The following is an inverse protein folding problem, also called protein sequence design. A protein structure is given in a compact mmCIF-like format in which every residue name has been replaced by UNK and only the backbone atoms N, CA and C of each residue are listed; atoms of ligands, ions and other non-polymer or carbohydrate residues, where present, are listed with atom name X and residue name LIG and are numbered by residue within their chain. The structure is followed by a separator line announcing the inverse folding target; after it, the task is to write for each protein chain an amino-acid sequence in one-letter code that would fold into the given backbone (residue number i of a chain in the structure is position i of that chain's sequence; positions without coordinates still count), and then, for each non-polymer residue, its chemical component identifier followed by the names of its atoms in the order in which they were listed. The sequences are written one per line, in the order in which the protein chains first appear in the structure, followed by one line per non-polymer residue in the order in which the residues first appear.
data_IF_894404772399
#
_entry.id   IF_894404772399
#
_cell.length_a   1.000
_cell.length_b   1.000
_cell.length_c   1.000
_cell.angle_alpha   90.00
_cell.angle_beta   90.00
_cell.angle_gamma   90.00
#
_symmetry.space_group_name_H-M   'P 1'
#
loop_
_entity.id
_entity.type
_entity.pdbx_description
1 polymer ?
#
# COMPACT_ATOMS: atom_id res chain seq x y z
N UNK A 1 -4.98 -10.71 9.97
CA UNK A 1 -5.23 -9.94 8.99
C UNK A 1 -5.94 -8.72 9.15
N UNK A 2 -5.32 -7.97 8.46
CA UNK A 2 -5.91 -6.09 8.03
C UNK A 2 -7.00 -6.10 7.28
N UNK A 3 -7.94 -5.27 7.76
CA UNK A 3 -9.12 -5.12 7.23
C UNK A 3 -9.23 -3.88 6.75
N UNK A 4 -9.04 -2.78 8.10
CA UNK A 4 -9.38 -1.33 7.58
C UNK A 4 -8.69 -0.95 8.91
N UNK A 5 -7.68 0.41 8.07
CA UNK A 5 -6.92 0.96 9.08
C UNK A 5 -6.89 3.00 8.93
N UNK A 6 -6.59 3.57 9.89
CA UNK A 6 -6.69 5.49 9.97
C UNK A 6 -5.39 6.04 9.58
N UNK A 7 -5.50 6.70 8.87
CA UNK A 7 -4.66 7.82 8.29
C UNK A 7 -5.13 9.21 8.49
N UNK A 8 -4.85 9.86 9.32
CA UNK A 8 -5.17 11.08 9.29
C UNK A 8 -4.10 12.25 9.98
N UNK A 9 -3.34 12.34 8.93
CA UNK A 9 -2.11 13.62 8.43
C UNK A 9 -2.27 14.35 7.52
N UNK A 10 -2.10 15.62 7.86
CA UNK A 10 -1.82 16.30 6.75
C UNK A 10 -0.73 16.22 5.96
N UNK A 11 -0.68 17.25 4.51
CA UNK A 11 0.35 17.14 3.81
C UNK A 11 1.56 17.69 4.61
N UNK A 12 1.16 18.86 5.52
CA UNK A 12 2.31 19.54 5.98
C UNK A 12 2.89 18.31 6.93
N UNK A 13 2.43 17.76 7.84
CA UNK A 13 2.84 16.96 8.95
C UNK A 13 3.66 16.21 8.17
N UNK A 14 3.31 15.50 6.85
CA UNK A 14 4.14 14.09 6.29
C UNK A 14 5.42 15.06 5.64
N UNK A 15 5.55 16.17 5.15
CA UNK A 15 6.21 16.79 4.81
C UNK A 15 7.28 17.09 6.02
N UNK A 16 6.93 17.63 7.29
CA UNK A 16 7.84 17.46 8.59
C UNK A 16 8.36 16.07 9.19
N UNK A 17 7.48 14.78 8.84
CA UNK A 17 8.19 14.01 9.29
C UNK A 17 9.36 13.31 8.18
N UNK A 18 8.91 13.72 7.21
CA UNK A 18 9.99 13.08 5.65
C UNK A 18 9.98 13.96 4.93
N UNK A 19 11.22 14.69 5.51
CA UNK A 19 11.55 16.01 4.81
C UNK A 19 12.49 15.80 3.63
N UNK A 20 13.17 14.66 3.46
CA UNK A 20 13.78 14.56 2.10
C UNK A 20 12.83 13.50 1.33
N UNK A 21 11.95 13.19 1.14
CA UNK A 21 11.07 12.27 0.31
C UNK A 21 10.23 13.19 -0.24
N UNK A 22 10.33 13.10 -1.77
CA UNK A 22 9.25 13.23 -2.25
C UNK A 22 7.81 13.02 -2.32
N UNK A 23 7.02 13.56 -1.55
CA UNK A 23 5.54 13.69 -1.90
C UNK A 23 4.66 14.22 -2.39
N UNK A 24 3.69 13.58 -3.04
CA UNK A 24 2.30 13.57 -3.88
C UNK A 24 1.53 13.75 -2.79
N UNK A 25 0.78 14.73 -3.07
CA UNK A 25 -0.34 15.35 -2.13
C UNK A 25 -0.74 14.40 -1.99
N UNK A 26 -1.75 13.94 -0.54
CA UNK A 26 -2.30 13.19 -0.13
C UNK A 26 -3.33 13.51 0.69
N UNK A 27 -4.71 12.85 0.62
CA UNK A 27 -5.65 13.11 1.07
C UNK A 27 -5.64 12.71 2.51
N UNK A 28 -6.14 12.94 3.84
CA UNK A 28 -6.44 12.78 4.87
C UNK A 28 -7.39 11.67 4.85
N UNK A 29 -7.60 10.37 5.44
CA UNK A 29 -8.66 9.74 5.46
C UNK A 29 -8.74 9.27 6.28
N UNK A 30 -9.84 9.30 7.42
CA UNK A 30 -9.93 8.77 8.76
C UNK A 30 -10.05 7.13 8.57
N UNK A 31 -10.53 6.33 7.68
CA UNK A 31 -11.23 4.78 7.37
C UNK A 31 -10.54 4.45 6.44
N UNK A 32 -9.34 3.84 5.84
CA UNK A 32 -9.09 3.31 4.68
C UNK A 32 -9.71 1.51 4.89
N UNK A 33 -9.93 1.50 3.68
CA UNK A 33 -10.56 0.02 3.46
C UNK A 33 -10.26 -0.18 2.32
N UNK A 34 -9.87 -1.48 1.68
CA UNK A 34 -9.72 -2.17 0.57
C UNK A 34 -10.03 -1.33 -0.67
N UNK A 35 -9.61 -1.52 -2.01
CA UNK A 35 -10.04 -0.78 -3.11
C UNK A 35 -10.20 0.90 -2.99
N UNK A 36 -9.29 1.21 -1.88
CA UNK A 36 -9.06 2.35 -1.96
C UNK A 36 -7.46 3.06 -1.86
N UNK A 37 -7.64 3.89 -2.53
CA UNK A 37 -6.03 4.72 -2.52
C UNK A 37 -5.73 4.96 -1.23
N UNK A 38 -4.33 4.51 -1.33
CA UNK A 38 -3.81 4.91 0.27
C UNK A 38 -2.48 5.40 0.27
N UNK A 39 -1.90 6.48 0.89
CA UNK A 39 -0.12 6.70 0.90
C UNK A 39 0.83 5.31 1.28
N UNK A 40 1.96 5.58 0.46
CA UNK A 40 2.76 4.44 0.78
C UNK A 40 4.32 5.32 0.35
N UNK A 41 4.87 4.24 1.46
CA UNK A 41 6.23 4.70 0.99
C UNK A 41 7.14 4.21 0.32
N UNK A 42 7.82 4.59 -0.62
CA UNK A 42 8.62 3.52 -1.69
C UNK A 42 9.84 4.24 -1.54
N UNK A 43 11.06 3.25 -1.56
CA UNK A 43 12.79 4.29 -1.51
C UNK A 43 12.31 5.73 -0.75
N UNK A 44 12.57 6.76 -1.66
CA UNK A 44 12.44 8.09 -1.00
C UNK A 44 11.12 8.40 -1.79
N UNK A 45 10.30 8.25 -2.01
CA UNK A 45 8.95 8.80 -2.85
C UNK A 45 7.33 8.19 -1.51
N UNK A 46 6.85 9.31 -1.51
CA UNK A 46 5.15 9.51 -0.66
C UNK A 46 4.73 8.99 -2.12
N UNK A 47 4.08 8.61 -2.13
CA UNK A 47 3.02 8.19 -3.61
C UNK A 47 2.15 7.60 -3.29
N UNK A 48 0.39 7.78 -3.83
CA UNK A 48 -0.32 6.87 -3.06
C UNK A 48 -0.50 5.95 -4.46
N UNK A 49 -1.16 4.34 -3.34
CA UNK A 49 -1.09 3.22 -4.31
C UNK A 49 -3.12 3.06 -4.09
N UNK A 50 -3.71 1.83 -4.59
CA UNK A 50 -4.53 1.17 -4.57
C UNK A 50 -4.42 -0.29 -3.42
N UNK A 51 -5.14 -0.42 -2.53
CA UNK A 51 -4.91 -1.24 -1.58
C UNK A 51 -5.64 -2.85 -2.40
N UNK A 52 -5.33 -3.22 -2.77
CA UNK A 52 -5.73 -4.81 -3.78
C UNK A 52 -4.36 -5.26 -4.22
N UNK A 53 -3.68 -6.33 -4.61
CA UNK A 53 -2.95 -6.64 -5.66
C UNK A 53 -3.76 -7.39 -6.47
N UNK A 54 -3.30 -7.12 -7.83
CA UNK A 54 -3.99 -8.13 -9.04
C UNK A 54 -2.49 -8.20 -9.73
N UNK A 55 -2.13 -9.58 -9.70
CA UNK A 55 -1.05 -10.00 -10.28
C UNK A 55 -0.68 -9.56 -11.14
N UNK A 56 0.42 -9.75 -12.31
CA UNK A 56 0.46 -9.11 -13.58
C UNK A 56 0.04 -10.18 -14.71
N UNK A 57 -0.31 -11.46 -14.42
CA UNK A 57 -0.76 -12.59 -15.37
C UNK A 57 -2.14 -12.71 -15.37
N UNK A 58 -2.76 -11.52 -14.21
CA UNK A 58 -4.41 -11.87 -14.57
C UNK A 58 -4.81 -10.85 -15.31
N UNK A 59 -5.06 -10.81 -16.04
CA UNK A 59 -5.83 -10.33 -17.38
C UNK A 59 -7.19 -10.13 -17.19
N UNK A 60 -7.78 -11.32 -16.50
CA UNK A 60 -9.15 -11.12 -16.64
C UNK A 60 -9.77 -9.98 -15.49
N UNK A 61 -10.94 -9.43 -16.67
CA UNK A 61 -11.49 -8.21 -15.79
C UNK A 61 -11.82 -8.77 -13.84
N UNK A 62 -12.77 -9.89 -14.05
CA UNK A 62 -12.93 -10.53 -13.15
C UNK A 62 -12.18 -11.27 -11.78
N UNK A 63 -10.90 -11.07 -11.99
CA UNK A 63 -10.22 -11.70 -11.48
C UNK A 63 -10.14 -10.14 -9.59
N UNK A 64 -10.46 -10.97 -8.41
CA UNK A 64 -10.69 -9.95 -7.35
C UNK A 64 -8.99 -9.59 -6.90
N UNK A 65 -9.27 -8.88 -6.26
CA UNK A 65 -7.87 -8.61 -6.20
C UNK A 65 -7.49 -8.81 -4.23
N UNK A 66 -6.52 -9.07 -4.48
CA UNK A 66 -5.73 -9.58 -3.30
C UNK A 66 -5.63 -8.65 -2.20
N UNK A 67 -6.34 -8.78 -0.72
CA UNK A 67 -5.78 -7.51 0.45
C UNK A 67 -5.13 -8.18 1.02
N UNK A 68 -4.82 -9.47 0.99
CA UNK A 68 -3.99 -9.69 2.39
C UNK A 68 -3.18 -11.02 1.70
N UNK A 69 -1.70 -11.23 2.11
CA UNK A 69 -0.97 -12.09 2.20
C UNK A 69 -0.73 -13.07 3.24
N UNK A 70 -0.69 -14.42 3.27
CA UNK A 70 0.07 -14.88 5.08
C UNK A 70 1.37 -15.17 4.70
N UNK A 71 2.08 -14.92 5.96
CA UNK A 71 3.31 -14.53 6.22
C UNK A 71 4.21 -16.51 5.89
N UNK A 72 3.16 -17.47 6.25
CA UNK A 72 3.68 -18.87 5.88
C UNK A 72 4.01 -19.46 4.87
N UNK A 73 3.23 -18.85 3.64
CA UNK A 73 3.13 -19.28 1.74
C UNK A 73 3.65 -18.12 1.20
N UNK A 74 3.45 -16.94 1.66
CA UNK A 74 4.00 -15.16 0.75
C UNK A 74 5.48 -15.78 -0.01
N UNK A 75 6.49 -16.70 0.27
CA UNK A 75 7.46 -17.08 -0.60
C UNK A 75 7.08 -18.02 -1.52
N UNK A 76 5.72 -18.79 -1.36
CA UNK A 76 5.61 -19.53 -2.28
C UNK A 76 4.50 -19.66 -3.43
N UNK A 77 3.26 -18.39 -3.09
CA UNK A 77 2.16 -18.39 -3.87
C UNK A 77 2.52 -17.59 -5.06
N UNK A 78 2.15 -17.66 -6.24
CA UNK A 78 2.40 -17.01 -7.63
C UNK A 78 1.73 -15.51 -7.86
N UNK A 79 1.03 -15.49 -6.95
CA UNK A 79 0.62 -13.74 -6.88
C UNK A 79 1.76 -13.20 -5.99
N UNK A 80 2.30 -13.33 -5.11
CA UNK A 80 3.34 -12.77 -4.22
C UNK A 80 4.72 -13.30 -4.20
N UNK A 81 5.29 -14.10 -4.51
CA UNK A 81 6.78 -14.54 -4.66
C UNK A 81 7.64 -13.63 -5.43
N UNK A 82 7.23 -13.16 -6.19
CA UNK A 82 8.29 -12.44 -7.04
C UNK A 82 8.10 -10.36 -6.22
N UNK A 83 7.31 -10.36 -6.09
CA UNK A 83 7.32 -9.22 -4.83
C UNK A 83 8.21 -9.14 -3.44
N UNK A 84 8.54 -10.56 -3.07
CA UNK A 84 9.25 -10.43 -1.94
C UNK A 84 10.35 -9.52 -1.73
N UNK A 85 11.36 -10.21 -2.58
CA UNK A 85 12.73 -9.35 -2.45
C UNK A 85 12.69 -8.10 -3.28
N UNK A 86 12.12 -6.76 -4.02
CA UNK A 86 12.65 -6.35 -4.63
C UNK A 86 11.56 -5.35 -4.64
N UNK A 87 9.60 -5.86 -4.10
CA UNK A 87 8.93 -4.87 -4.79
C UNK A 87 7.63 -4.56 -3.36
N UNK A 88 8.74 -3.71 -2.27
CA UNK A 88 8.43 -3.48 -1.03
C UNK A 88 7.65 -2.15 -1.09
N UNK A 89 6.98 -1.91 -0.42
CA UNK A 89 6.66 -0.93 0.58
C UNK A 89 6.25 -0.18 2.35
N UNK A 90 6.07 0.47 2.85
CA UNK A 90 5.78 1.28 3.92
C UNK A 90 4.30 1.75 3.72
N UNK A 91 3.33 1.01 4.88
CA UNK A 91 2.25 1.62 4.70
C UNK A 91 2.37 2.63 5.96
N UNK A 92 2.15 4.16 5.49
CA UNK A 92 1.79 5.12 6.90
C UNK A 92 0.66 4.80 7.50
N UNK A 93 0.32 4.84 8.65
CA UNK A 93 -1.12 5.01 9.47
C UNK A 93 -0.83 5.43 10.84
N UNK A 94 -1.61 6.29 11.06
CA UNK A 94 -1.91 5.96 12.99
C UNK A 94 -2.54 6.00 13.59
N UNK A 95 -3.60 4.49 13.02
CA UNK A 95 -4.86 3.95 14.05
C UNK A 95 -5.45 2.83 13.16
#
# INVERSE_FOLDING_TARGET
MCGRFSFDIDHKELKTRYPYHKITPVNSIFNFAPSMSLPIIITNHVIEMKWGLVPYWAKNKTFKPLINARGETINEKPSFKHLVDSNRCLIISNG
#
